data_IF_263710402406
#
_entry.id   IF_263710402406
#
_cell.length_a   1.000
_cell.length_b   1.000
_cell.length_c   1.000
_cell.angle_alpha   90.00
_cell.angle_beta   90.00
_cell.angle_gamma   90.00
#
_symmetry.space_group_name_H-M   'P 1'
#
loop_
_entity.id
_entity.type
_entity.pdbx_description
1 polymer ?
#
# COMPACT_ATOMS: atom_id res chain seq x y z
N UNK A 1 2.67 13.90 11.09
CA UNK A 1 2.73 11.80 10.89
C UNK A 1 3.96 11.64 10.80
N UNK A 2 3.80 9.99 11.08
CA UNK A 2 5.36 9.50 11.02
C UNK A 2 4.74 8.20 11.36
N UNK A 3 5.22 7.05 9.88
CA UNK A 3 5.42 6.11 9.36
C UNK A 3 5.81 4.85 10.35
N UNK A 4 5.95 4.28 11.29
CA UNK A 4 6.36 3.70 12.28
C UNK A 4 6.40 2.14 11.74
N UNK A 5 5.59 1.26 11.32
CA UNK A 5 6.06 0.22 10.75
C UNK A 5 4.96 0.17 9.41
N UNK A 6 5.74 -0.92 8.55
CA UNK A 6 5.06 -1.50 7.29
C UNK A 6 5.29 -3.15 7.24
N UNK A 7 3.92 -3.93 7.02
CA UNK A 7 3.90 -5.15 6.83
C UNK A 7 3.41 -5.67 5.41
N UNK A 8 3.80 -6.83 4.99
CA UNK A 8 3.52 -7.25 3.80
C UNK A 8 3.19 -8.90 4.52
N UNK A 9 2.64 -9.67 3.47
CA UNK A 9 2.28 -11.21 4.28
C UNK A 9 1.60 -11.63 2.35
N UNK A 10 2.71 -11.78 1.62
CA UNK A 10 2.15 -12.90 0.74
C UNK A 10 1.68 -11.96 -0.90
N UNK A 11 2.66 -10.80 -0.84
CA UNK A 11 2.70 -9.89 -2.03
C UNK A 11 3.71 -9.82 -2.71
N UNK A 12 3.37 -9.98 -4.15
CA UNK A 12 4.39 -9.96 -5.45
C UNK A 12 5.39 -11.52 -4.67
N UNK A 13 6.85 -10.60 -4.63
CA UNK A 13 7.85 -11.53 -4.27
C UNK A 13 8.20 -11.85 -2.94
N UNK A 14 7.20 -10.75 -1.77
CA UNK A 14 7.09 -11.09 -0.61
C UNK A 14 6.35 -12.42 0.20
N UNK A 15 6.86 -13.21 0.92
CA UNK A 15 6.26 -14.09 1.32
C UNK A 15 5.50 -13.61 2.62
N UNK A 16 6.52 -12.95 3.76
CA UNK A 16 6.47 -12.08 5.06
C UNK A 16 7.98 -10.74 4.78
N UNK A 17 7.20 -9.49 4.97
CA UNK A 17 8.15 -8.62 5.68
C UNK A 17 7.51 -7.61 6.38
N UNK A 18 8.41 -7.46 7.58
CA UNK A 18 8.04 -6.52 8.73
C UNK A 18 8.89 -5.44 8.40
N UNK A 19 8.83 -4.09 8.64
CA UNK A 19 9.91 -3.48 8.40
C UNK A 19 9.44 -2.00 9.49
N UNK A 20 10.46 -1.72 10.08
CA UNK A 20 10.06 -0.53 11.38
C UNK A 20 10.96 0.36 11.15
N UNK A 21 10.48 1.09 10.63
CA UNK A 21 11.11 2.81 9.93
C UNK A 21 11.27 3.76 10.70
N UNK A 22 12.07 4.73 11.02
CA UNK A 22 12.38 5.77 11.61
C UNK A 22 11.92 6.46 11.04
N UNK A 23 11.84 8.22 12.24
CA UNK A 23 11.14 8.88 12.14
C UNK A 23 11.45 10.29 10.81
N UNK A 24 12.59 10.05 10.38
CA UNK A 24 12.52 10.87 9.67
C UNK A 24 12.81 10.32 8.17
N UNK A 25 14.61 10.23 7.84
CA UNK A 25 14.76 9.65 6.33
C UNK A 25 15.29 8.25 6.51
N UNK A 26 14.62 7.29 5.90
CA UNK A 26 15.17 5.93 5.66
C UNK A 26 15.53 6.02 4.23
N UNK A 27 16.51 4.88 4.45
CA UNK A 27 17.32 4.93 3.12
C UNK A 27 17.34 2.95 3.02
N UNK A 28 16.54 2.58 1.76
CA UNK A 28 16.62 1.07 1.70
C UNK A 28 17.75 1.55 0.18
N UNK A 29 18.70 0.18 0.34
CA UNK A 29 19.41 -0.42 0.04
C UNK A 29 19.18 -1.87 -0.78
N UNK A 30 19.81 -2.26 -1.72
CA UNK A 30 20.04 -3.30 -2.28
C UNK A 30 19.73 -3.48 -3.58
N UNK A 31 19.93 -5.09 -4.17
CA UNK A 31 20.42 -5.17 -5.67
C UNK A 31 18.76 -4.70 -6.39
N UNK A 32 18.99 -4.58 -7.67
CA UNK A 32 17.87 -4.32 -8.70
C UNK A 32 17.01 -5.86 -8.80
N UNK A 33 15.82 -5.84 -8.33
CA UNK A 33 14.40 -6.58 -8.48
C UNK A 33 14.61 -7.32 -7.22
N UNK A 34 15.12 -6.72 -5.85
CA UNK A 34 14.82 -7.42 -4.82
C UNK A 34 13.77 -7.06 -3.93
N UNK A 35 13.18 -6.11 -4.76
CA UNK A 35 11.62 -5.30 -4.16
C UNK A 35 11.34 -4.17 -3.76
N UNK A 36 12.21 -3.79 -3.29
CA UNK A 36 12.94 -1.85 -2.89
C UNK A 36 11.47 -0.99 -3.49
N UNK A 37 11.66 -0.73 -4.81
CA UNK A 37 10.29 -0.02 -5.21
C UNK A 37 9.15 -0.22 -4.92
N UNK A 38 8.73 -1.89 -4.74
CA UNK A 38 7.34 -2.44 -4.72
C UNK A 38 7.24 -1.83 -3.12
N UNK A 39 7.89 -1.91 -1.82
CA UNK A 39 7.98 -1.28 -0.46
C UNK A 39 7.71 -0.19 -0.46
N UNK A 40 7.90 0.94 -1.63
CA UNK A 40 7.66 1.94 -1.58
C UNK A 40 6.33 2.35 -2.11
N UNK A 41 5.93 1.99 -3.40
CA UNK A 41 4.76 2.07 -3.96
C UNK A 41 3.44 1.30 -3.10
N UNK A 42 3.53 -0.14 -2.28
CA UNK A 42 2.82 -0.58 -1.16
C UNK A 42 2.33 0.70 -0.19
N UNK A 43 3.61 1.53 0.58
CA UNK A 43 3.30 2.65 1.55
C UNK A 43 2.61 4.21 1.05
N UNK A 44 2.65 4.33 -0.82
CA UNK A 44 2.50 5.42 -1.45
C UNK A 44 0.47 5.09 -1.45
N UNK A 45 0.78 3.58 -2.07
CA UNK A 45 -1.01 2.69 -2.70
C UNK A 45 -1.72 3.08 -1.23
N UNK A 46 -1.72 3.04 0.06
CA UNK A 46 -2.07 3.14 1.01
C UNK A 46 -2.32 4.71 1.87
N UNK A 47 -1.24 5.72 1.75
CA UNK A 47 -1.27 6.86 2.21
C UNK A 47 -1.75 7.86 1.29
N UNK A 48 -1.81 7.72 0.28
CA UNK A 48 -2.37 8.88 -0.87
C UNK A 48 -4.08 8.76 -0.93
N UNK A 49 -4.54 7.55 -0.57
CA UNK A 49 -5.87 7.34 -0.48
C UNK A 49 -6.59 8.19 1.42
N UNK A 50 -5.69 7.44 1.74
CA UNK A 50 -5.84 8.20 3.37
C UNK A 50 -6.02 9.55 3.46
N UNK A 51 -4.73 10.21 2.53
CA UNK A 51 -4.99 11.31 2.82
C UNK A 51 -5.83 12.21 2.26
N UNK A 52 -7.02 11.99 1.61
CA UNK A 52 -7.93 12.39 1.24
C UNK A 52 -8.87 13.04 1.89
N UNK A 53 -9.43 14.77 1.68
CA UNK A 53 -9.43 15.42 3.06
C UNK A 53 -11.12 15.08 3.03
N UNK A 54 -11.61 14.28 1.39
CA UNK A 54 -13.17 14.38 1.29
C UNK A 54 -13.72 12.77 1.29
N UNK A 55 -12.58 11.83 2.07
CA UNK A 55 -12.84 10.38 2.42
C UNK A 55 -14.36 10.48 2.89
N UNK A 56 -14.49 10.98 4.04
CA UNK A 56 -15.10 11.00 5.60
C UNK A 56 -16.66 10.95 4.91
N UNK A 57 -16.85 11.74 3.81
CA UNK A 57 -17.73 12.10 3.11
C UNK A 57 -18.39 10.68 1.53
N UNK A 58 -17.12 10.32 1.60
CA UNK A 58 -17.73 8.75 1.13
C UNK A 58 -18.70 7.85 1.74
N UNK A 59 -19.30 7.09 1.01
CA UNK A 59 -19.57 5.84 1.11
C UNK A 59 -18.79 4.78 1.59
N UNK A 60 -18.60 3.75 2.52
CA UNK A 60 -17.70 2.90 2.56
C UNK A 60 -17.09 2.29 1.18
N UNK A 61 -18.40 1.45 -0.13
CA UNK A 61 -17.97 1.83 -1.39
C UNK A 61 -17.09 2.63 -1.91
N UNK A 62 -17.11 3.59 -1.93
CA UNK A 62 -16.63 4.58 -2.54
C UNK A 62 -15.08 4.91 -1.67
N UNK A 63 -14.93 4.96 -0.46
CA UNK A 63 -13.92 4.60 0.29
C UNK A 63 -12.87 3.56 -0.34
N UNK A 64 -13.41 2.21 -0.11
CA UNK A 64 -12.51 0.81 -0.83
C UNK A 64 -11.93 1.37 -2.04
N UNK A 65 -13.24 2.04 -3.24
CA UNK A 65 -12.73 1.75 -4.59
C UNK A 65 -11.85 3.21 -4.81
N UNK A 66 -11.33 4.44 -3.49
CA UNK A 66 -10.26 4.83 -3.59
C UNK A 66 -8.91 3.94 -3.89
N UNK A 67 -8.86 3.23 -2.79
CA UNK A 67 -7.75 3.05 -2.46
C UNK A 67 -7.74 1.25 -3.49
N UNK A 68 -8.75 0.64 -4.12
CA UNK A 68 -8.52 -0.45 -5.30
C UNK A 68 -8.06 0.52 -6.36
N UNK A 69 -8.71 1.57 -6.45
CA UNK A 69 -8.10 2.62 -7.49
C UNK A 69 -7.33 2.60 -7.63
N UNK A 70 -5.99 3.02 -6.70
CA UNK A 70 -4.62 3.69 -6.35
C UNK A 70 -4.09 2.77 -6.44
N UNK A 71 -3.77 1.48 -6.13
CA UNK A 71 -3.44 -0.14 -6.23
C UNK A 71 -3.39 -0.33 -7.59
N UNK A 72 -4.28 -0.50 -8.27
CA UNK A 72 -4.60 -0.41 -9.76
C UNK A 72 -3.15 0.21 -10.09
N UNK A 73 -3.52 1.70 -10.23
CA UNK A 73 -2.98 2.45 -10.91
C UNK A 73 -1.22 2.53 -10.61
N UNK A 74 -0.61 2.60 -9.44
CA UNK A 74 0.78 2.42 -9.41
C UNK A 74 1.29 1.17 -9.71
N UNK A 75 0.75 -0.02 -9.19
CA UNK A 75 0.90 -1.17 -9.22
C UNK A 75 0.90 -2.17 -11.23
N UNK A 76 -0.33 -1.57 -11.51
CA UNK A 76 -0.82 -2.01 -12.80
C UNK A 76 -0.53 -3.30 -13.03
N UNK A 77 -1.60 -4.48 -12.85
CA UNK A 77 -1.60 -5.41 -12.47
C UNK A 77 -1.69 -5.93 -14.08
N UNK A 78 -1.78 -6.96 -13.93
CA UNK A 78 -2.08 -7.73 -15.68
C UNK A 78 -3.95 -8.05 -15.28
N UNK A 79 -4.10 -7.39 -16.42
CA UNK A 79 -5.77 -7.45 -16.72
C UNK A 79 -6.35 -5.98 -15.62
N UNK A 80 -5.66 -5.75 -15.12
CA UNK A 80 -6.20 -4.74 -14.05
C UNK A 80 -6.80 -5.59 -12.60
N UNK A 81 -6.14 -6.49 -12.47
CA UNK A 81 -6.91 -7.47 -11.53
C UNK A 81 -5.99 -7.69 -10.55
N UNK A 82 -6.61 -7.22 -8.93
CA UNK A 82 -5.96 -7.29 -7.93
C UNK A 82 -5.19 -8.60 -7.23
N UNK A 83 -5.39 -9.87 -7.45
CA UNK A 83 -5.33 -11.02 -7.39
C UNK A 83 -4.13 -11.43 -8.08
N UNK A 84 -3.76 -10.74 -9.20
CA UNK A 84 -2.51 -10.81 -9.73
C UNK A 84 -1.22 -10.11 -8.77
N UNK A 85 -1.61 -9.46 -8.51
CA UNK A 85 -0.33 -8.99 -7.15
C UNK A 85 -0.36 -10.08 -6.01
N UNK A 86 -1.30 -10.87 -5.57
CA UNK A 86 -0.84 -12.25 -4.57
C UNK A 86 0.16 -12.94 -5.56
N UNK A 87 0.83 -13.27 -4.18
CA UNK A 87 2.65 -14.22 -4.32
C UNK A 87 2.18 -15.73 -4.59
N UNK A 88 3.01 -15.62 -6.33
CA UNK A 88 2.40 -17.29 -6.97
C UNK A 88 2.60 -18.23 -5.75
N UNK A 89 3.09 -17.97 -5.28
CA UNK A 89 3.95 -19.29 -4.36
C UNK A 89 2.67 -20.63 -4.25
N UNK A 90 2.75 -21.52 -3.98
CA UNK A 90 1.71 -22.20 -3.67
C UNK A 90 0.94 -22.45 -2.48
N UNK A 91 -0.45 -22.58 -2.33
CA UNK A 91 -0.89 -22.35 -1.28
C UNK A 91 -1.10 -20.91 -0.91
N UNK A 92 -0.65 -19.87 -1.27
CA UNK A 92 -0.90 -18.62 -1.06
C UNK A 92 -1.75 -18.37 -1.50
N UNK A 93 -2.86 -17.87 -1.15
CA UNK A 93 -3.90 -17.33 -1.64
C UNK A 93 -5.07 -16.02 -1.66
N UNK A 94 -4.01 -15.29 -0.55
CA UNK A 94 -4.23 -13.98 0.03
C UNK A 94 -3.35 -13.39 0.46
N UNK A 95 -3.28 -11.84 -0.18
CA UNK A 95 -2.34 -11.20 0.65
C UNK A 95 -2.88 -9.80 1.41
N UNK A 96 -2.13 -9.43 2.41
CA UNK A 96 -2.28 -8.65 3.13
C UNK A 96 -1.20 -7.98 3.18
N UNK A 97 -1.88 -6.50 3.38
CA UNK A 97 -0.30 -5.36 3.85
C UNK A 97 -1.37 -4.36 4.30
N UNK A 98 0.13 -3.72 4.97
CA UNK A 98 -0.46 -2.38 6.36
C UNK A 98 0.69 -1.45 6.62
N UNK A 99 0.01 -0.21 6.93
CA UNK A 99 1.11 0.66 7.25
C UNK A 99 0.71 1.05 8.38
N UNK A 100 1.37 1.34 9.51
CA UNK A 100 1.28 1.42 11.11
C UNK A 100 2.02 3.00 11.31
N UNK A 101 1.04 3.94 11.52
CA UNK A 101 1.93 5.50 12.04
C UNK A 101 1.66 5.45 13.56
N UNK A 102 1.91 6.74 13.71
CA UNK A 102 2.20 7.50 15.11
C UNK A 102 0.58 7.40 15.38
N UNK A 103 0.46 7.69 16.67
CA UNK A 103 -1.07 7.92 16.88
C UNK A 103 -1.86 6.88 17.39
N UNK A 104 -1.28 5.61 16.86
CA UNK A 104 -1.63 4.57 16.81
C UNK A 104 -2.88 4.35 15.84
N UNK A 105 -2.44 5.62 14.79
CA UNK A 105 -3.32 4.96 13.16
C UNK A 105 -2.69 3.88 12.65
N UNK A 106 -3.58 3.22 11.78
CA UNK A 106 -3.15 2.30 10.86
C UNK A 106 -4.15 2.13 9.44
N UNK A 107 -3.77 2.06 8.83
CA UNK A 107 -4.20 1.11 7.41
C UNK A 107 -3.74 0.01 6.91
N UNK A 108 -4.59 -0.81 6.68
CA UNK A 108 -4.28 -1.73 5.95
C UNK A 108 -5.34 -2.81 4.66
N UNK A 109 -5.10 -3.61 3.65
CA UNK A 109 -6.07 -3.65 2.78
C UNK A 109 -5.21 -5.39 2.43
N UNK A 110 -6.34 -6.02 2.05
CA UNK A 110 -6.03 -7.53 1.69
C UNK A 110 -6.76 -7.83 0.67
N UNK A 111 -6.74 -8.83 0.06
CA UNK A 111 -7.28 -9.59 -1.22
C UNK A 111 -7.06 -11.11 -1.82
N UNK A 112 -7.87 -11.45 -1.98
CA UNK A 112 -7.81 -12.86 -2.69
C UNK A 112 -7.41 -12.87 -3.69
N UNK A 113 -6.26 -13.94 -4.79
CA UNK A 113 -5.90 -13.96 -6.17
C UNK A 113 -7.54 -13.93 -7.21
N UNK A 114 -8.78 -14.35 -6.55
CA UNK A 114 -10.23 -14.24 -6.98
C UNK A 114 -10.33 -13.30 -7.09
N UNK A 115 -10.31 -11.96 -6.11
CA UNK A 115 -10.50 -10.30 -6.17
C UNK A 115 -9.70 -9.71 -7.25
N UNK A 116 -11.19 -9.07 -8.15
CA UNK A 116 -10.27 -8.26 -9.08
C UNK A 116 -10.22 -6.57 -8.70
N UNK A 117 -11.61 -6.34 -8.27
CA UNK A 117 -11.68 -4.64 -8.19
C UNK A 117 -12.56 -4.43 -6.61
N UNK A 118 -12.09 -5.73 -5.72
CA UNK A 118 -12.72 -5.55 -4.17
C UNK A 118 -11.51 -5.72 -3.47
N UNK A 119 -11.56 -4.74 -2.29
CA UNK A 119 -10.30 -5.52 -1.59
C UNK A 119 -11.02 -4.98 -0.34
N UNK A 120 -10.32 -5.39 1.23
CA UNK A 120 -10.38 -5.51 2.64
C UNK A 120 -9.67 -4.63 2.81
N UNK A 121 -10.35 -3.16 2.73
CA UNK A 121 -9.54 -2.07 3.98
C UNK A 121 -10.21 -1.90 4.83
N UNK A 122 -9.19 -1.56 6.02
CA UNK A 122 -9.59 -1.20 7.31
C UNK A 122 -8.94 -0.03 7.77
N UNK A 123 -9.03 0.91 8.15
CA UNK A 123 -8.77 1.87 8.48
C UNK A 123 -8.85 2.32 10.60
N UNK A 124 -7.76 2.40 10.99
CA UNK A 124 -7.74 2.75 12.34
C UNK A 124 -6.95 4.17 12.64
N UNK A 125 -8.29 4.92 12.75
CA UNK A 125 -7.92 6.16 13.19
C UNK A 125 -7.42 6.94 14.30
N UNK A 126 -6.84 7.99 14.47
CA UNK A 126 -6.77 9.15 15.61
C UNK A 126 -7.58 9.82 15.89
N UNK A 127 -7.82 10.10 16.96
CA UNK A 127 -8.84 11.65 17.11
C UNK A 127 -7.98 13.26 16.76
N UNK A 128 -6.73 12.84 16.63
CA UNK A 128 -5.95 14.01 16.01
C UNK A 128 -4.98 13.99 15.31
N UNK A 129 -5.71 13.53 14.19
CA UNK A 129 -5.32 12.99 12.79
C UNK A 129 -4.67 14.35 12.08
N UNK A 130 -3.52 14.69 11.46
CA UNK A 130 -2.56 15.45 11.64
C UNK A 130 -2.77 15.71 9.36
N UNK A 131 -3.15 16.54 9.00
CA UNK A 131 -3.67 17.07 7.19
C UNK A 131 -1.70 16.23 7.13
N UNK A 132 -1.51 15.59 5.97
CA UNK A 132 -0.51 15.81 5.07
C UNK A 132 -0.57 14.97 3.65
N UNK A 133 0.94 15.47 2.81
CA UNK A 133 0.67 15.01 1.58
C UNK A 133 1.70 13.94 1.04
N UNK A 134 1.31 12.88 0.65
CA UNK A 134 2.02 11.82 -0.06
C UNK A 134 2.52 11.74 -0.97
N UNK A 135 3.83 11.62 -1.45
CA UNK A 135 4.58 11.75 -2.63
C UNK A 135 5.17 10.87 -3.26
N UNK A 136 5.13 10.33 -4.50
CA UNK A 136 5.74 8.91 -5.14
C UNK A 136 6.61 10.12 -5.79
N UNK A 137 7.98 10.05 -5.87
CA UNK A 137 8.65 10.10 -7.18
C UNK A 137 9.23 8.81 -7.99
N UNK A 138 8.96 8.69 -9.43
CA UNK A 138 9.49 7.20 -10.41
C UNK A 138 11.36 7.78 -10.29
N UNK A 139 11.85 6.12 -10.96
CA UNK A 139 13.03 6.56 -10.78
C UNK A 139 13.14 7.14 -12.26
N UNK A 140 14.75 7.69 -12.56
CA UNK A 140 14.96 8.23 -13.56
C UNK A 140 14.51 8.04 -14.97
N UNK A 141 14.30 6.52 -14.94
CA UNK A 141 14.09 5.90 -16.37
C UNK A 141 12.66 6.10 -16.46
N UNK A 142 11.98 6.36 -15.59
CA UNK A 142 10.48 6.31 -15.90
C UNK A 142 9.85 8.18 -16.07
N UNK A 143 10.32 8.46 -15.59
CA UNK A 143 10.64 10.12 -15.80
C UNK A 143 10.50 10.17 -17.35
N UNK A 144 11.97 9.73 -17.77
CA UNK A 144 12.40 10.12 -19.31
C UNK A 144 11.97 9.35 -20.42
N UNK A 145 10.80 8.55 -20.16
CA UNK A 145 9.85 8.49 -21.06
C UNK A 145 8.84 9.14 -21.31
#
# INVERSE_FOLDING_TARGET
>A
MKIKKQTLSNFMAFTNAEIDWSDNINIICGENSTGKTTLLKVMYSLLKPLSNENRENLTKEMEEQLFVKKIQGIFRPDEMKLGRLVSRKRGNKRTDFSVDLDKKQKVSAGFSRGQANHADINIIKSKSAEKYEAIYIPTKEMIST
#
